data_IF_888257779083
#
_entry.id   IF_888257779083
#
_cell.length_a   1.000
_cell.length_b   1.000
_cell.length_c   1.000
_cell.angle_alpha   90.00
_cell.angle_beta   90.00
_cell.angle_gamma   90.00
#
_symmetry.space_group_name_H-M   'P 1'
#
loop_
_entity.id
_entity.type
_entity.pdbx_description
1 polymer ?
#
# COMPACT_ATOMS: atom_id res chain seq x y z
N UNK A 1 -12.44 -7.51 2.29
CA UNK A 1 -12.82 -8.09 1.31
C UNK A 1 -12.50 -6.87 0.28
N UNK A 2 -11.97 -7.01 -0.91
CA UNK A 2 -11.62 -6.30 -2.04
C UNK A 2 -12.65 -7.24 -3.41
N UNK A 3 -13.38 -6.28 -3.98
CA UNK A 3 -14.44 -7.20 -4.74
C UNK A 3 -14.28 -5.83 -6.27
N UNK A 4 -13.71 -6.76 -7.75
CA UNK A 4 -13.65 -5.59 -8.67
C UNK A 4 -14.28 -5.99 -9.43
N UNK A 5 -15.03 -5.92 -10.43
CA UNK A 5 -15.74 -6.09 -11.55
C UNK A 5 -15.93 -5.34 -13.07
N UNK A 6 -15.41 -6.24 -13.84
CA UNK A 6 -15.22 -5.36 -15.12
C UNK A 6 -14.81 -4.21 -15.42
N UNK A 7 -13.77 -3.90 -14.53
CA UNK A 7 -12.92 -2.69 -14.24
C UNK A 7 -12.02 -2.47 -15.36
N UNK A 8 -12.67 -1.25 -15.76
CA UNK A 8 -11.48 -0.06 -16.98
C UNK A 8 -11.28 0.59 -16.94
N UNK A 9 -10.22 1.15 -17.47
CA UNK A 9 -9.62 2.59 -16.93
C UNK A 9 -8.60 2.95 -18.35
N UNK A 10 -8.62 4.25 -18.60
CA UNK A 10 -7.92 4.69 -19.59
C UNK A 10 -7.09 6.45 -19.21
N UNK A 11 -5.75 6.81 -19.62
CA UNK A 11 -5.26 7.66 -18.88
C UNK A 11 -5.94 8.59 -20.12
N UNK A 12 -6.12 8.46 -21.76
CA UNK A 12 -6.23 9.12 -22.95
C UNK A 12 -7.36 8.86 -23.01
N UNK A 13 -8.34 7.96 -22.83
CA UNK A 13 -8.95 7.40 -23.56
C UNK A 13 -8.89 6.79 -24.77
N UNK A 14 -7.34 6.79 -25.22
CA UNK A 14 -7.58 5.66 -26.71
C UNK A 14 -7.03 3.96 -26.21
N UNK A 15 -5.64 3.72 -25.28
CA UNK A 15 -5.42 3.05 -25.25
C UNK A 15 -5.46 2.31 -23.23
N UNK A 16 -6.24 1.17 -23.42
CA UNK A 16 -7.03 1.06 -22.20
C UNK A 16 -5.58 0.53 -21.15
N UNK A 17 -5.43 0.84 -19.72
CA UNK A 17 -4.51 0.52 -19.48
C UNK A 17 -5.32 -0.84 -18.53
N UNK A 18 -6.48 -0.62 -17.83
CA UNK A 18 -7.11 -1.92 -17.26
C UNK A 18 -8.28 -2.79 -18.34
N UNK A 19 -8.81 -3.43 -18.54
CA UNK A 19 -10.10 -3.88 -19.62
C UNK A 19 -10.38 -4.69 -19.07
N UNK A 20 -11.80 -4.77 -18.59
CA UNK A 20 -12.58 -5.52 -18.27
C UNK A 20 -12.26 -6.51 -16.56
N UNK A 21 -11.40 -5.79 -16.13
CA UNK A 21 -10.56 -6.77 -14.94
C UNK A 21 -11.42 -7.42 -13.95
N UNK A 22 -11.71 -8.51 -13.76
CA UNK A 22 -12.96 -9.37 -12.95
C UNK A 22 -11.79 -9.97 -11.59
N UNK A 23 -11.79 -9.26 -10.34
CA UNK A 23 -10.64 -9.81 -8.99
C UNK A 23 -11.21 -9.76 -7.88
N UNK A 24 -11.71 -10.75 -7.33
CA UNK A 24 -11.82 -10.51 -5.82
C UNK A 24 -10.45 -10.92 -5.04
N UNK A 25 -10.38 -10.45 -3.82
CA UNK A 25 -9.43 -10.96 -2.86
C UNK A 25 -10.27 -10.72 -1.29
N UNK A 26 -9.95 -11.92 -0.55
CA UNK A 26 -10.36 -12.22 0.77
C UNK A 26 -9.92 -11.57 1.56
N UNK A 27 -10.77 -11.01 2.93
CA UNK A 27 -10.22 -10.24 4.01
C UNK A 27 -9.02 -11.54 4.66
N UNK A 28 -7.67 -10.87 5.15
CA UNK A 28 -6.78 -11.38 5.65
C UNK A 28 -5.67 -12.37 4.99
N UNK A 29 -6.16 -12.15 3.56
CA UNK A 29 -5.11 -12.57 2.20
C UNK A 29 -4.04 -12.02 1.94
N UNK A 30 -3.20 -13.41 2.10
CA UNK A 30 -1.54 -11.95 0.82
C UNK A 30 -1.81 -12.70 -0.17
N UNK A 31 -2.26 -11.59 -1.42
CA UNK A 31 -2.06 -11.69 -2.78
C UNK A 31 -1.13 -10.95 -3.62
N UNK A 32 -0.52 -11.62 -4.64
CA UNK A 32 0.18 -11.25 -5.11
C UNK A 32 -0.21 -10.68 -6.20
N UNK A 33 0.14 -9.61 -7.02
CA UNK A 33 0.02 -8.85 -8.68
C UNK A 33 1.09 -9.01 -9.28
N UNK A 34 1.51 -10.08 -10.43
CA UNK A 34 2.84 -9.72 -11.05
C UNK A 34 2.49 -9.48 -12.53
N UNK A 35 3.21 -9.13 -13.28
CA UNK A 35 3.25 -9.04 -15.17
C UNK A 35 4.01 -7.65 -15.34
N UNK A 36 4.18 -7.91 -16.84
CA UNK A 36 5.16 -6.88 -17.20
C UNK A 36 5.37 -5.43 -17.01
N UNK A 37 6.27 -4.76 -17.22
CA UNK A 37 5.90 -3.09 -17.50
C UNK A 37 5.01 -3.24 -18.20
N UNK A 38 3.89 -1.99 -17.84
CA UNK A 38 2.89 -1.00 -18.99
C UNK A 38 1.95 -2.25 -18.36
N UNK A 39 1.33 -3.49 -18.06
CA UNK A 39 0.56 -4.41 -17.78
C UNK A 39 -0.61 -3.90 -16.82
N UNK A 40 -0.55 -2.48 -16.53
CA UNK A 40 -1.44 -1.91 -15.48
C UNK A 40 -1.76 -2.34 -14.23
N UNK A 41 -0.76 -2.89 -13.38
CA UNK A 41 -0.78 -3.33 -11.94
C UNK A 41 -0.65 -1.76 -11.02
N UNK A 42 0.38 -1.07 -11.12
CA UNK A 42 0.18 0.13 -10.73
C UNK A 42 -1.58 1.01 -10.72
N UNK A 43 -1.60 0.89 -11.71
CA UNK A 43 -3.36 1.49 -11.95
C UNK A 43 -4.09 0.40 -11.35
N UNK A 44 -4.08 -0.88 -11.86
CA UNK A 44 -4.95 -1.69 -10.93
C UNK A 44 -4.96 -0.88 -8.97
N UNK A 45 -3.76 -1.24 -8.36
CA UNK A 45 -3.51 -0.80 -7.04
C UNK A 45 -4.32 0.56 -7.07
N UNK A 46 -4.04 1.54 -7.86
CA UNK A 46 -4.36 3.47 -7.12
C UNK A 46 -6.09 3.11 -7.31
N UNK A 47 -7.02 1.95 -7.99
CA UNK A 47 -8.05 2.22 -7.97
C UNK A 47 -8.54 1.49 -6.40
N UNK A 48 -7.83 0.49 -5.86
CA UNK A 48 -7.89 -0.26 -4.38
C UNK A 48 -7.93 0.68 -3.64
N UNK A 49 -7.53 2.00 -3.78
CA UNK A 49 -7.42 3.11 -2.68
C UNK A 49 -8.21 4.50 -2.86
N UNK A 50 -8.81 4.19 -4.15
CA UNK A 50 -9.45 5.70 -4.40
C UNK A 50 -8.78 6.63 -5.29
N UNK A 51 -7.47 6.33 -5.53
CA UNK A 51 -6.76 7.35 -6.15
C UNK A 51 -6.98 7.70 -7.71
N UNK A 52 -7.67 6.56 -8.51
CA UNK A 52 -7.75 6.64 -9.64
C UNK A 52 -9.45 5.74 -9.65
N UNK A 53 -10.29 6.45 -10.35
CA UNK A 53 -11.73 6.12 -10.53
C UNK A 53 -11.93 5.05 -11.56
N UNK A 54 -12.74 3.89 -11.68
CA UNK A 54 -12.50 3.13 -13.33
C UNK A 54 -13.74 4.40 -14.00
N UNK A 55 -13.42 3.64 -15.40
CA UNK A 55 -14.26 4.32 -16.64
C UNK A 55 -15.35 3.63 -16.76
N UNK A 56 -15.46 2.30 -16.60
CA UNK A 56 -16.31 1.29 -16.46
C UNK A 56 -15.81 0.06 -15.14
N UNK A 57 -17.28 -0.45 -14.76
CA UNK A 57 -17.17 -1.13 -13.81
C UNK A 57 -17.06 -1.03 -12.01
N UNK A 58 -16.83 -1.68 -11.27
CA UNK A 58 -16.96 -1.64 -10.11
C UNK A 58 -15.55 -1.89 -9.09
N UNK A 59 -14.80 -1.09 -7.86
CA UNK A 59 -14.23 -1.42 -7.34
C UNK A 59 -14.55 -0.95 -5.96
N UNK A 60 -14.84 -1.93 -4.78
CA UNK A 60 -15.16 -2.01 -3.92
C UNK A 60 -14.55 -2.33 -2.62
N UNK A 61 -14.43 -1.83 -1.11
CA UNK A 61 -13.17 -2.05 -0.30
C UNK A 61 -14.05 -2.09 0.82
N UNK A 62 -14.39 -3.67 1.54
CA UNK A 62 -14.94 -3.52 2.38
C UNK A 62 -16.69 -3.21 1.91
N UNK A 63 -17.39 -3.04 0.88
CA UNK A 63 -18.63 -2.94 0.39
C UNK A 63 -19.19 -1.53 0.23
N UNK A 64 -17.60 -0.71 0.96
CA UNK A 64 -17.72 0.87 0.00
C UNK A 64 -17.25 0.80 -1.55
N UNK A 65 -18.14 1.45 -2.25
CA UNK A 65 -17.63 1.56 -3.35
C UNK A 65 -16.34 3.02 -3.96
N UNK A 66 -15.43 2.98 -4.44
CA UNK A 66 -14.23 3.85 -4.52
C UNK A 66 -14.50 4.99 -5.48
N UNK A 67 -15.88 4.76 -5.99
CA UNK A 67 -16.42 5.96 -6.87
C UNK A 67 -17.28 7.07 -6.00
N UNK A 68 -17.59 6.42 -4.98
CA UNK A 68 -18.47 7.08 -4.00
C UNK A 68 -17.83 8.06 -3.08
N UNK A 69 -17.49 9.37 -3.56
CA UNK A 69 -16.16 10.62 -2.86
C UNK A 69 -16.82 10.39 -1.41
N UNK A 70 -18.37 10.65 -1.04
CA UNK A 70 -18.30 10.76 0.50
C UNK A 70 -17.76 9.33 1.45
N UNK A 71 -17.11 8.31 0.60
CA UNK A 71 -16.90 7.23 1.36
C UNK A 71 -15.29 7.64 1.07
N UNK A 72 -14.47 8.09 0.13
CA UNK A 72 -12.96 8.17 -0.65
C UNK A 72 -12.07 8.38 0.83
N UNK A 73 -12.41 9.08 2.55
CA UNK A 73 -11.58 9.03 3.41
C UNK A 73 -11.90 7.84 4.26
N UNK A 74 -12.83 6.94 4.21
CA UNK A 74 -13.03 5.57 4.92
C UNK A 74 -12.84 4.77 4.31
N UNK A 75 -12.28 4.69 2.69
CA UNK A 75 -11.56 3.81 1.71
C UNK A 75 -10.13 4.04 1.94
N UNK A 76 -9.70 4.94 2.10
CA UNK A 76 -7.91 4.99 2.06
C UNK A 76 -7.79 4.98 3.74
N UNK A 77 -8.60 5.41 4.61
CA UNK A 77 -8.72 4.61 6.35
C UNK A 77 -8.45 3.12 6.29
N UNK A 78 -9.25 2.86 5.53
CA UNK A 78 -9.22 1.09 5.43
C UNK A 78 -7.93 0.63 4.61
N UNK A 79 -7.73 1.18 3.79
CA UNK A 79 -7.14 0.42 2.16
C UNK A 79 -5.68 1.56 2.56
N UNK A 80 -4.34 1.62 3.14
CA UNK A 80 -3.15 1.92 2.86
C UNK A 80 -2.38 1.66 1.63
N UNK A 81 -1.52 2.83 0.51
CA UNK A 81 -0.79 1.93 0.30
C UNK A 81 0.92 2.51 0.13
N UNK A 82 1.74 2.10 0.01
CA UNK A 82 3.45 2.44 -0.10
C UNK A 82 3.39 2.12 -1.83
N UNK A 83 4.23 3.29 -1.85
CA UNK A 83 4.47 3.69 -3.56
C UNK A 83 5.64 3.25 -3.80
N UNK A 84 6.16 2.95 -4.86
CA UNK A 84 7.47 2.42 -5.31
C UNK A 84 8.74 3.39 -4.87
N UNK A 85 8.49 4.17 -5.25
CA UNK A 85 9.56 5.60 -4.78
C UNK A 85 8.79 6.19 -3.53
N UNK A 86 9.44 5.86 -2.43
CA UNK A 86 9.17 6.40 -0.90
C UNK A 86 9.63 8.46 -1.11
N UNK A 87 10.64 8.99 -1.85
CA UNK A 87 10.33 10.53 -2.07
C UNK A 87 9.36 10.77 -2.52
N UNK A 88 8.30 10.39 -3.46
CA UNK A 88 7.17 10.79 -3.88
C UNK A 88 5.79 10.66 -2.55
N UNK A 89 6.19 10.04 -1.47
CA UNK A 89 4.95 9.44 -0.24
C UNK A 89 5.87 10.38 0.81
N UNK A 90 6.83 10.85 1.04
CA UNK A 90 7.32 11.47 2.55
C UNK A 90 6.96 12.61 2.12
N UNK A 91 6.40 13.07 3.33
CA UNK A 91 5.82 14.88 2.88
C UNK A 91 6.44 15.78 4.14
N UNK A 92 7.00 15.45 5.56
CA UNK A 92 7.66 15.77 6.43
C UNK A 92 9.09 15.57 6.59
N UNK A 93 9.67 16.75 7.25
CA UNK A 93 11.37 17.04 7.92
C UNK A 93 11.74 15.44 8.08
N UNK A 94 11.00 15.82 9.38
CA UNK A 94 11.21 14.67 10.74
C UNK A 94 10.24 13.45 10.31
N UNK A 95 10.76 12.01 10.39
CA UNK A 95 10.66 10.67 10.45
C UNK A 95 9.28 10.91 11.64
N UNK A 96 9.37 11.26 12.45
CA UNK A 96 8.02 10.99 13.45
C UNK A 96 6.55 12.17 12.95
N UNK A 97 7.03 13.30 12.42
CA UNK A 97 5.99 14.15 11.61
C UNK A 97 5.39 13.47 10.49
N UNK A 98 6.54 12.88 10.05
CA UNK A 98 6.12 11.95 8.89
C UNK A 98 5.38 10.71 9.34
N UNK A 99 5.27 9.78 9.90
CA UNK A 99 4.91 8.87 10.69
C UNK A 99 3.84 8.72 10.91
N UNK A 100 3.57 10.81 11.89
CA UNK A 100 2.15 10.96 12.21
C UNK A 100 1.10 11.61 11.24
N UNK A 101 1.72 12.14 10.15
CA UNK A 101 0.65 12.89 8.97
C UNK A 101 -0.32 11.84 9.14
N UNK A 102 -0.37 10.71 8.85
CA UNK A 102 -2.01 9.75 8.37
C UNK A 102 -2.68 9.86 9.78
N UNK A 103 -2.52 9.42 10.77
CA UNK A 103 -2.91 9.55 12.04
C UNK A 103 -3.64 10.88 12.18
N UNK A 104 -3.31 11.67 11.95
CA UNK A 104 -3.38 13.58 12.30
C UNK A 104 -4.36 13.78 11.00
N UNK A 105 -4.57 13.25 10.07
CA UNK A 105 -5.55 13.32 8.92
C UNK A 105 -6.81 12.91 9.38
N UNK A 106 -6.47 11.50 9.51
CA UNK A 106 -7.78 10.76 10.59
C UNK A 106 -8.33 11.35 11.42
N UNK A 107 -7.76 12.65 12.47
CA UNK A 107 -8.41 12.56 13.73
C UNK A 107 -8.46 12.35 14.90
N UNK A 108 -6.92 11.36 14.94
CA UNK A 108 -6.53 10.61 15.82
C UNK A 108 -6.24 11.31 17.26
N UNK A 109 -6.65 11.13 18.20
CA UNK A 109 -6.14 12.23 19.78
C UNK A 109 -4.94 12.20 19.64
N UNK A 110 -3.80 13.27 20.23
CA UNK A 110 -2.66 13.38 19.75
C UNK A 110 -1.75 12.20 21.03
N UNK A 111 -2.77 12.22 21.87
CA UNK A 111 -2.01 11.52 22.91
C UNK A 111 -1.77 10.19 22.58
N UNK A 112 -2.67 9.49 21.34
CA UNK A 112 -2.60 8.41 20.86
C UNK A 112 -1.71 8.33 19.92
N UNK A 113 -1.25 9.41 19.29
CA UNK A 113 -0.26 9.58 18.02
C UNK A 113 0.89 8.71 18.12
N UNK A 114 1.55 9.31 19.67
CA UNK A 114 2.70 9.08 20.01
C UNK A 114 2.75 7.90 20.29
N UNK A 115 2.05 7.20 20.57
CA UNK A 115 2.11 5.28 20.58
C UNK A 115 2.29 5.12 19.08
N UNK A 116 0.98 5.67 18.18
CA UNK A 116 1.24 4.60 17.06
C UNK A 116 2.08 4.96 16.62
N UNK A 117 2.72 6.06 16.54
CA UNK A 117 4.37 6.39 15.78
C UNK A 117 5.62 5.22 16.10
N UNK A 118 5.23 5.42 17.61
CA UNK A 118 6.79 4.05 17.94
C UNK A 118 6.40 3.00 17.90
N UNK A 119 4.88 2.27 17.96
CA UNK A 119 4.13 1.07 17.71
C UNK A 119 4.93 1.56 15.94
N UNK A 120 4.49 1.67 15.12
CA UNK A 120 4.53 1.56 13.66
C UNK A 120 6.25 1.49 13.15
N UNK A 121 7.31 2.43 14.00
CA UNK A 121 8.77 2.77 13.68
C UNK A 121 9.59 1.36 14.16
N UNK A 122 8.96 0.64 15.27
CA UNK A 122 8.73 -0.65 16.11
C UNK A 122 8.81 -1.63 15.39
N UNK A 123 7.42 -1.67 14.47
CA UNK A 123 7.47 -2.90 13.55
C UNK A 123 8.39 -2.81 11.98
N UNK A 124 8.92 -1.53 11.39
CA UNK A 124 9.35 -1.87 10.58
C UNK A 124 11.26 -1.54 11.02
N UNK A 125 11.87 -1.86 11.84
CA UNK A 125 13.08 -1.90 12.77
C UNK A 125 13.50 -0.02 12.74
N UNK A 126 12.28 0.57 12.77
CA UNK A 126 13.55 1.90 13.01
C UNK A 126 13.06 3.14 14.40
N UNK A 127 13.53 1.78 15.73
CA UNK A 127 13.60 2.09 16.90
C UNK A 127 14.72 3.17 16.71
N UNK A 128 14.70 4.43 17.47
CA UNK A 128 15.62 6.04 17.53
C UNK A 128 15.72 6.66 16.01
N UNK A 129 14.59 6.32 14.96
CA UNK A 129 15.17 7.26 14.18
C UNK A 129 13.88 8.08 13.93
N UNK A 130 13.05 8.94 15.39
CA UNK A 130 12.02 9.53 15.48
C UNK A 130 12.00 10.90 14.92
N UNK A 131 13.52 11.44 15.43
CA UNK A 131 14.16 12.57 15.36
C UNK A 131 15.26 12.99 13.98
N UNK A 132 15.19 11.68 13.37
CA UNK A 132 16.28 11.86 11.71
C UNK A 132 15.41 12.58 10.93
N UNK A 133 16.08 13.41 10.26
CA UNK A 133 15.24 14.45 9.31
C UNK A 133 15.19 13.17 7.69
N UNK A 134 13.97 13.24 7.05
CA UNK A 134 13.85 12.02 6.51
C UNK A 134 14.62 12.34 4.85
N UNK A 135 15.25 13.55 4.90
CA UNK A 135 15.96 13.66 3.18
C UNK A 135 17.89 12.93 3.60
N UNK A 136 18.08 13.00 4.91
CA UNK A 136 18.87 11.94 5.36
C UNK A 136 19.14 11.01 5.72
N UNK A 137 17.98 10.10 5.33
CA UNK A 137 17.69 8.50 5.04
C UNK A 137 18.28 8.06 3.62
N UNK A 138 18.85 6.67 3.68
CA UNK A 138 18.94 6.05 2.89
C UNK A 138 17.97 5.52 2.21
N UNK A 139 17.57 4.81 1.00
CA UNK A 139 16.60 4.78 -0.15
C UNK A 139 15.11 3.66 0.78
N UNK A 140 15.78 2.60 1.26
CA UNK A 140 16.12 1.29 2.32
C UNK A 140 15.16 1.94 3.24
N UNK A 141 15.52 2.88 4.18
CA UNK A 141 14.98 3.47 5.36
C UNK A 141 13.81 4.61 4.99
N UNK A 142 13.99 5.35 3.84
CA UNK A 142 12.76 5.72 3.64
C UNK A 142 11.42 5.36 3.30
N UNK A 143 12.13 3.77 2.29
CA UNK A 143 11.11 2.94 2.28
C UNK A 143 9.90 2.57 3.63
N UNK A 144 10.92 2.10 4.47
CA UNK A 144 10.55 2.04 5.69
C UNK A 144 9.70 2.82 7.33
N UNK A 145 9.91 4.18 6.46
CA UNK A 145 9.37 5.08 6.90
C UNK A 145 7.74 5.33 6.09
N UNK A 146 8.07 5.14 5.03
CA UNK A 146 6.81 5.86 4.30
C UNK A 146 5.82 4.46 4.74
N UNK A 147 6.58 2.90 4.57
CA UNK A 147 5.93 1.87 5.18
C UNK A 147 5.18 1.83 6.70
N UNK A 148 5.84 2.78 7.85
CA UNK A 148 5.15 3.09 8.97
C UNK A 148 4.60 4.39 9.20
N UNK A 149 4.39 5.33 8.28
CA UNK A 149 3.25 5.96 7.76
C UNK A 149 1.79 5.47 7.57
N UNK A 150 2.04 4.26 7.02
CA UNK A 150 0.90 3.58 6.35
C UNK A 150 0.71 2.48 7.36
N UNK A 151 1.17 2.15 8.24
CA UNK A 151 0.88 1.56 9.95
C UNK A 151 0.12 1.95 10.38
N UNK A 152 0.85 3.25 10.94
CA UNK A 152 0.33 4.25 11.74
C UNK A 152 -1.19 4.26 11.54
N UNK A 153 -1.87 4.47 10.52
CA UNK A 153 -2.92 4.38 10.14
C UNK A 153 -4.00 3.23 10.92
N UNK A 154 -3.41 1.91 11.13
CA UNK A 154 -4.03 0.77 10.88
C UNK A 154 -4.66 0.44 10.02
N UNK A 155 -4.42 0.23 8.89
CA UNK A 155 -5.29 -0.32 7.61
C UNK A 155 -5.53 -1.44 7.93
N UNK A 156 -6.62 -2.00 6.96
CA UNK A 156 -7.38 -3.11 6.74
C UNK A 156 -6.37 -4.13 5.92
N UNK A 157 -6.36 -3.33 4.85
CA UNK A 157 -5.41 -3.89 3.41
C UNK A 157 -4.07 -2.96 4.01
N UNK A 158 -3.31 -3.74 3.27
CA UNK A 158 -1.73 -2.91 2.92
C UNK A 158 -1.77 -3.62 1.54
N UNK A 159 -1.31 -2.31 0.41
CA UNK A 159 -0.86 -2.29 -0.80
C UNK A 159 0.24 -2.08 -0.73
N UNK A 160 0.88 -2.77 -1.46
CA UNK A 160 2.47 -2.73 -1.52
C UNK A 160 3.04 -2.49 -3.41
N UNK A 161 3.06 -1.30 -3.65
CA UNK A 161 2.87 -0.85 -5.72
C UNK A 161 4.82 -0.81 -5.42
N UNK A 162 5.26 -2.21 -5.58
CA UNK A 162 6.96 -2.45 -5.85
C UNK A 162 8.12 -1.97 -4.65
N UNK A 163 7.15 -1.72 -4.09
CA UNK A 163 7.72 -0.96 -2.59
C UNK A 163 9.63 -1.57 -1.76
N UNK A 164 9.41 -3.14 -2.65
CA UNK A 164 10.69 -3.86 -2.67
C UNK A 164 11.76 -3.51 -3.28
N UNK A 165 11.46 -2.98 -4.57
CA UNK A 165 12.22 -2.57 -6.08
C UNK A 165 13.59 -1.83 -5.59
N UNK A 166 13.31 -0.60 -4.59
CA UNK A 166 14.43 0.13 -4.24
C UNK A 166 15.33 -0.06 -3.01
N UNK A 167 14.86 -1.67 -2.15
CA UNK A 167 15.36 -2.17 -1.55
C UNK A 167 16.89 -3.21 -1.31
N UNK A 168 17.52 -3.10 -0.72
CA UNK A 168 19.03 -4.29 -0.86
C UNK A 168 18.32 -5.38 -0.46
N UNK A 169 19.03 -6.69 -0.51
CA UNK A 169 18.15 -8.21 -0.20
C UNK A 169 18.14 -7.96 1.28
N UNK A 170 18.64 -7.02 1.91
CA UNK A 170 18.78 -7.26 3.45
C UNK A 170 17.13 -6.40 3.65
N UNK A 171 17.15 -5.07 3.30
CA UNK A 171 15.91 -4.18 3.21
C UNK A 171 14.70 -5.12 2.89
N UNK A 172 14.82 -6.32 1.79
CA UNK A 172 13.55 -7.02 1.27
C UNK A 172 13.44 -8.07 1.94
N UNK A 173 14.34 -8.74 2.30
CA UNK A 173 13.99 -9.70 3.44
C UNK A 173 13.15 -9.36 4.84
N UNK A 174 13.82 -7.87 5.27
CA UNK A 174 12.93 -6.98 6.37
C UNK A 174 11.22 -6.79 6.10
N UNK A 175 11.39 -6.28 4.85
CA UNK A 175 9.79 -5.93 4.74
C UNK A 175 9.21 -7.38 4.15
N UNK A 176 9.58 -8.51 3.84
CA UNK A 176 8.86 -9.63 3.66
C UNK A 176 8.55 -10.04 4.88
N UNK A 177 9.62 -9.97 6.04
CA UNK A 177 9.24 -10.66 7.30
C UNK A 177 8.33 -9.51 8.30
N UNK A 178 8.12 -8.10 7.80
CA UNK A 178 6.94 -7.44 8.14
C UNK A 178 5.63 -7.68 7.58
N UNK A 179 5.64 -7.77 6.42
CA UNK A 179 4.27 -8.53 5.55
C UNK A 179 3.80 -10.29 6.67
N UNK A 180 4.72 -11.04 6.16
CA UNK A 180 4.30 -11.75 6.87
C UNK A 180 3.48 -11.64 8.34
N UNK A 181 4.57 -10.90 9.70
CA UNK A 181 4.02 -10.42 10.68
C UNK A 181 2.54 -9.89 10.82
N UNK A 182 2.25 -9.16 9.74
CA UNK A 182 1.18 -8.35 9.47
C UNK A 182 -0.09 -9.35 9.11
N UNK A 183 0.26 -10.19 7.77
CA UNK A 183 -0.83 -11.32 7.41
C UNK A 183 -0.62 -11.95 8.90
N UNK A 184 -0.12 -12.74 9.32
CA UNK A 184 -0.09 -13.74 10.34
C UNK A 184 -0.99 -13.12 11.75
N UNK A 185 -1.39 -11.74 11.45
CA UNK A 185 -2.10 -11.20 12.82
C UNK A 185 -3.70 -10.56 11.79
N UNK A 186 -4.05 -11.02 9.95
CA UNK A 186 -5.03 -11.28 9.73
C UNK A 186 -5.39 -9.83 8.95
N UNK A 187 -4.28 -9.00 8.22
CA UNK A 187 -4.18 -8.24 7.82
C UNK A 187 -4.58 -8.54 6.04
N UNK A 188 -5.16 -7.87 5.34
CA UNK A 188 -4.68 -8.70 3.98
C UNK A 188 -3.46 -7.49 3.46
N UNK A 189 -3.19 -8.22 2.42
CA UNK A 189 -1.87 -7.53 1.81
C UNK A 189 -1.98 -7.61 0.28
N UNK A 190 -1.78 -6.73 -0.46
CA UNK A 190 -2.02 -7.11 -2.03
C UNK A 190 -0.32 -6.25 -2.54
N UNK A 191 0.01 -7.18 -3.02
CA UNK A 191 2.14 -7.51 -3.06
C UNK A 191 2.13 -6.81 -4.52
N UNK A 192 2.24 -5.68 -5.31
CA UNK A 192 2.65 -5.83 -6.91
C UNK A 192 4.26 -6.11 -6.79
N UNK A 193 4.84 -7.05 -7.50
CA UNK A 193 6.24 -7.34 -7.35
C UNK A 193 6.89 -7.88 -8.89
N UNK A 194 8.06 -7.78 -8.87
CA UNK A 194 8.38 -8.52 -9.99
C UNK A 194 9.69 -9.71 -9.29
N UNK A 195 9.65 -9.36 -8.44
CA UNK A 195 10.21 -10.74 -7.22
C UNK A 195 9.53 -12.07 -7.32
N UNK A 196 10.17 -13.07 -7.70
CA UNK A 196 9.67 -14.57 -7.62
C UNK A 196 9.44 -14.78 -6.27
N UNK A 197 10.48 -14.74 -5.63
CA UNK A 197 10.89 -15.05 -4.25
C UNK A 197 9.71 -14.37 -3.18
N UNK A 198 8.87 -13.35 -3.84
CA UNK A 198 8.24 -12.79 -3.15
C UNK A 198 6.51 -13.21 -2.89
N UNK A 199 6.60 -13.66 -4.70
CA UNK A 199 5.29 -14.05 -5.24
C UNK A 199 5.42 -15.20 -4.44
N UNK A 200 6.06 -16.34 -4.13
CA UNK A 200 5.78 -17.80 -3.71
C UNK A 200 5.35 -17.28 -2.12
N UNK A 201 5.61 -16.14 -1.01
CA UNK A 201 5.05 -16.39 -0.23
C UNK A 201 3.45 -15.88 -0.21
N UNK A 202 2.79 -15.65 -1.20
CA UNK A 202 1.23 -15.26 -1.11
C UNK A 202 0.41 -16.47 -1.56
N UNK A 203 -0.53 -16.21 -0.82
CA UNK A 203 -1.53 -17.10 -0.83
C UNK A 203 -1.81 -17.82 -1.93
N UNK A 204 -2.08 -16.45 -2.99
CA UNK A 204 -2.90 -16.24 -4.62
C UNK A 204 -1.97 -15.45 -4.94
N UNK A 205 -2.10 -16.01 -6.58
CA UNK A 205 -0.80 -15.06 -7.33
C UNK A 205 -1.83 -14.53 -8.69
N UNK A 206 -1.94 -13.25 -9.47
CA UNK A 206 -2.65 -13.00 -10.48
C UNK A 206 -1.40 -12.26 -11.70
N UNK A 207 -1.33 -12.70 -12.43
CA UNK A 207 -0.88 -12.11 -13.26
C UNK A 207 -1.22 -11.63 -14.63
N UNK A 208 -1.20 -10.44 -14.84
CA UNK A 208 -1.33 -9.04 -15.54
C UNK A 208 -0.66 -8.97 -16.96
N UNK A 209 -1.38 -8.89 -17.73
CA UNK A 209 -0.43 -9.21 -19.45
C UNK A 209 -1.52 -7.99 -19.82
N UNK A 210 -0.28 -7.32 -21.16
CA UNK A 210 -0.77 -6.32 -21.98
C UNK A 210 -1.38 -7.22 -23.44
#
# INVERSE_FOLDING_TARGET
>A
MIECRGVSFSYDGAVPALDGVDLNIEDGEFFCILGGNGSGKSTFAKHLNALLQPDAGTVRINGMDTRDETKTWDVRAACGMVFQNPDDQLVATLVEDDVAFGPENLGVPSAQIAQLVREALKGVGLVGFERHETHALSGGQKQRVALAGVLAMEPRVLILDEASSMLDPRGRKGLMKACRALHARGMTIVMITHFMEEAAEADRVAVFQT
#
